data_IF_757744785482
#
_entry.id   IF_757744785482
#
_cell.length_a   1.000
_cell.length_b   1.000
_cell.length_c   1.000
_cell.angle_alpha   90.00
_cell.angle_beta   90.00
_cell.angle_gamma   90.00
#
_symmetry.space_group_name_H-M   'P 1'
#
loop_
_entity.id
_entity.type
_entity.pdbx_description
1 polymer ?
#
# COMPACT_ATOMS: atom_id res chain seq x y z
N UNK A 1 -26.99 -6.16 39.61
CA UNK A 1 -26.30 -5.67 38.62
C UNK A 1 -24.82 -5.84 37.61
N UNK A 2 -25.06 -6.99 36.60
CA UNK A 2 -23.52 -7.21 36.12
C UNK A 2 -23.23 -6.76 35.16
N UNK A 3 -22.14 -6.12 35.02
CA UNK A 3 -21.53 -5.29 34.34
C UNK A 3 -20.81 -5.95 33.09
N UNK A 4 -21.59 -6.40 31.91
CA UNK A 4 -21.19 -7.18 30.70
C UNK A 4 -20.41 -6.06 29.37
N UNK A 5 -19.38 -5.28 29.91
CA UNK A 5 -18.50 -4.89 29.11
C UNK A 5 -18.18 -6.14 27.78
N UNK A 6 -18.68 -6.09 27.23
CA UNK A 6 -18.89 -7.29 25.76
C UNK A 6 -17.44 -6.86 24.91
N UNK A 7 -16.53 -7.31 24.97
CA UNK A 7 -15.37 -7.22 23.84
C UNK A 7 -15.68 -6.80 22.12
N UNK A 8 -16.15 -6.01 21.97
CA UNK A 8 -15.74 -5.81 20.55
C UNK A 8 -14.02 -6.37 20.20
N UNK A 9 -14.35 -7.63 19.63
CA UNK A 9 -13.43 -8.33 18.89
C UNK A 9 -13.41 -7.74 17.56
N UNK A 10 -12.92 -6.72 17.74
CA UNK A 10 -12.17 -5.96 16.29
C UNK A 10 -11.22 -7.20 16.00
N UNK A 11 -11.74 -8.17 15.02
CA UNK A 11 -10.54 -8.74 13.91
C UNK A 11 -10.13 -8.04 13.03
N UNK A 12 -8.59 -7.18 13.72
CA UNK A 12 -7.44 -6.97 12.95
C UNK A 12 -6.66 -7.99 12.46
N UNK A 13 -7.52 -8.29 10.84
CA UNK A 13 -6.97 -9.39 10.03
C UNK A 13 -5.25 -8.59 10.46
N UNK A 14 -4.66 -9.28 11.03
CA UNK A 14 -3.08 -9.01 10.92
C UNK A 14 -2.18 -9.30 9.12
N UNK A 15 -2.36 -8.28 9.10
CA UNK A 15 -1.62 -7.97 7.68
C UNK A 15 -0.03 -8.61 7.40
N UNK A 16 0.16 -9.65 6.16
CA UNK A 16 0.81 -10.54 6.45
C UNK A 16 1.73 -9.46 5.68
N UNK A 17 3.57 -9.31 6.03
CA UNK A 17 4.33 -8.77 5.11
C UNK A 17 4.20 -9.64 4.42
N UNK A 18 4.24 -9.19 3.11
CA UNK A 18 4.00 -9.34 1.48
C UNK A 18 5.74 -9.65 1.41
N UNK A 19 7.00 -10.69 1.89
CA UNK A 19 7.58 -11.01 1.07
C UNK A 19 8.06 -11.46 -0.14
N UNK A 20 8.26 -11.09 -1.20
CA UNK A 20 7.87 -11.49 -2.51
C UNK A 20 10.11 -11.32 -2.73
N UNK A 21 10.42 -12.89 -2.73
CA UNK A 21 11.29 -12.82 -3.19
C UNK A 21 11.70 -13.23 -4.86
N UNK A 22 11.82 -11.76 -5.71
CA UNK A 22 11.85 -11.55 -6.91
C UNK A 22 13.52 -12.09 -7.37
N UNK A 23 13.24 -13.46 -7.80
CA UNK A 23 14.46 -13.65 -8.83
C UNK A 23 14.48 -12.56 -10.19
N UNK A 24 15.48 -11.65 -10.19
CA UNK A 24 15.55 -10.66 -11.49
C UNK A 24 15.83 -11.92 -11.95
N UNK A 25 14.50 -12.78 -13.35
CA UNK A 25 15.04 -13.15 -14.71
C UNK A 25 15.57 -12.00 -15.76
N UNK A 26 16.33 -12.18 -16.41
CA UNK A 26 17.03 -11.04 -17.32
C UNK A 26 16.20 -10.80 -18.78
N UNK A 27 14.88 -10.52 -18.34
CA UNK A 27 13.84 -10.12 -19.26
C UNK A 27 14.24 -8.52 -19.78
N UNK A 28 14.71 -8.07 -21.08
CA UNK A 28 15.04 -6.40 -21.01
C UNK A 28 13.94 -5.82 -20.74
N UNK A 29 14.48 -5.37 -19.14
CA UNK A 29 13.33 -4.66 -18.97
C UNK A 29 13.30 -3.19 -20.14
N UNK A 30 12.02 -2.76 -20.36
CA UNK A 30 12.48 -1.43 -21.24
C UNK A 30 12.48 -0.15 -20.69
N UNK A 31 12.83 0.73 -20.70
CA UNK A 31 12.98 1.75 -20.22
C UNK A 31 11.42 2.44 -19.55
N UNK A 32 10.31 1.92 -19.94
CA UNK A 32 8.81 1.84 -19.75
C UNK A 32 8.92 1.35 -18.40
N UNK A 33 9.06 -0.53 -18.18
CA UNK A 33 9.12 -1.21 -16.98
C UNK A 33 9.85 -0.36 -16.29
N UNK A 34 11.20 0.15 -16.29
CA UNK A 34 12.14 0.34 -15.10
C UNK A 34 11.50 1.89 -14.87
N UNK A 35 10.55 2.56 -15.16
CA UNK A 35 9.78 3.64 -14.62
C UNK A 35 8.77 3.48 -14.34
N UNK A 36 7.86 2.36 -14.87
CA UNK A 36 6.54 1.54 -13.88
C UNK A 36 7.64 1.19 -12.77
N UNK A 37 8.65 0.57 -12.53
CA UNK A 37 8.80 0.03 -11.41
C UNK A 37 9.60 0.77 -10.33
N UNK A 38 10.22 2.21 -10.87
CA UNK A 38 10.39 3.30 -9.86
C UNK A 38 9.16 3.87 -9.33
N UNK A 39 7.87 4.23 -10.16
CA UNK A 39 7.07 4.70 -9.90
C UNK A 39 6.42 3.53 -9.09
N UNK A 40 6.60 2.60 -9.07
CA UNK A 40 5.58 1.35 -7.74
C UNK A 40 6.05 1.40 -6.59
N UNK A 41 7.65 1.73 -6.81
CA UNK A 41 8.24 1.55 -5.32
C UNK A 41 7.72 3.35 -4.80
N UNK A 42 8.02 4.11 -5.35
CA UNK A 42 7.33 5.69 -4.46
C UNK A 42 6.24 5.47 -4.51
N UNK A 43 5.02 4.94 -4.62
CA UNK A 43 3.83 4.61 -4.55
C UNK A 43 3.79 4.31 -3.50
N UNK A 44 4.39 2.76 -2.92
CA UNK A 44 4.22 1.99 -1.80
C UNK A 44 4.85 3.07 -0.72
N UNK A 45 6.10 3.54 -1.19
CA UNK A 45 6.31 4.61 0.17
C UNK A 45 5.45 5.41 0.50
N UNK A 46 5.37 6.36 -0.64
CA UNK A 46 3.94 6.67 0.27
C UNK A 46 2.82 6.42 0.83
N UNK A 47 2.24 5.32 0.10
CA UNK A 47 1.28 5.42 1.46
C UNK A 47 1.44 4.92 2.69
N UNK A 48 2.54 3.95 2.83
CA UNK A 48 3.31 3.76 4.12
C UNK A 48 3.77 4.83 5.07
N UNK A 49 4.24 5.67 4.16
CA UNK A 49 4.40 7.32 5.03
C UNK A 49 3.16 7.57 5.55
N UNK A 50 2.28 8.06 4.51
CA UNK A 50 0.98 8.35 5.10
C UNK A 50 -0.08 7.29 6.38
N UNK A 51 0.26 6.44 5.97
CA UNK A 51 0.17 5.50 7.05
C UNK A 51 0.82 5.42 8.39
N UNK A 52 1.89 5.70 8.48
CA UNK A 52 2.77 6.32 9.75
C UNK A 52 2.22 7.10 10.14
N UNK A 53 2.24 8.46 9.39
CA UNK A 53 1.58 9.89 9.76
C UNK A 53 0.09 9.71 10.53
N UNK A 54 -0.64 9.07 9.88
CA UNK A 54 -2.42 8.77 10.58
C UNK A 54 -1.82 8.35 11.98
N UNK A 55 -1.09 7.05 11.99
CA UNK A 55 -0.58 6.57 13.82
C UNK A 55 0.05 7.67 14.63
N UNK A 56 0.86 8.39 13.89
CA UNK A 56 1.66 9.27 15.01
C UNK A 56 0.42 10.77 15.26
N UNK A 57 -0.19 10.67 14.42
CA UNK A 57 -1.72 12.20 14.71
C UNK A 57 -2.46 11.62 15.32
N UNK A 58 -2.70 13.06 16.69
CA UNK A 58 -3.94 12.75 17.43
C UNK A 58 -5.26 14.16 16.95
N UNK A 59 -4.68 14.58 16.05
CA UNK A 59 -5.87 15.17 14.98
C UNK A 59 -6.60 14.14 14.29
N UNK A 60 -7.89 14.05 14.79
CA UNK A 60 -8.97 13.49 14.21
C UNK A 60 -8.89 13.68 12.62
N UNK A 61 -8.78 15.20 11.86
CA UNK A 61 -9.50 15.50 10.83
C UNK A 61 -7.89 14.87 9.96
N UNK A 62 -6.51 14.90 10.41
CA UNK A 62 -5.55 14.98 9.75
C UNK A 62 -5.32 13.51 9.90
N UNK A 63 -5.53 12.63 10.67
CA UNK A 63 -5.67 11.69 10.72
C UNK A 63 -6.52 10.95 9.48
N UNK A 64 -7.65 11.10 9.01
CA UNK A 64 -8.74 10.72 8.42
C UNK A 64 -7.83 11.36 6.71
N UNK A 65 -7.68 12.30 6.63
CA UNK A 65 -6.75 12.87 5.52
C UNK A 65 -5.36 12.00 5.13
N UNK A 66 -4.77 11.36 5.61
CA UNK A 66 -3.51 10.92 5.86
C UNK A 66 -4.13 9.13 5.49
N UNK A 67 -5.18 8.63 6.17
CA UNK A 67 -5.68 7.72 5.82
C UNK A 67 -6.14 7.70 4.22
N UNK A 68 -6.72 8.29 3.81
CA UNK A 68 -7.32 8.93 2.41
C UNK A 68 -6.31 9.06 0.94
N UNK A 69 -5.34 9.89 1.85
CA UNK A 69 -4.40 9.84 0.74
C UNK A 69 -3.28 8.38 1.07
N UNK A 70 -3.09 7.77 1.84
CA UNK A 70 -2.63 6.32 1.90
C UNK A 70 -3.42 4.91 0.90
N UNK A 71 -4.59 5.32 0.97
CA UNK A 71 -5.41 4.49 0.16
C UNK A 71 -5.27 4.89 -1.30
N UNK A 72 -5.29 6.51 -1.50
CA UNK A 72 -4.96 6.57 -3.40
C UNK A 72 -3.82 6.19 -3.57
N UNK A 73 -2.55 6.30 -2.64
CA UNK A 73 -1.42 5.98 -3.04
C UNK A 73 -1.64 4.03 -3.16
N UNK A 74 -2.38 3.36 -2.59
CA UNK A 74 -2.29 2.23 -2.68
C UNK A 74 -3.53 1.73 -3.98
N UNK A 75 -3.86 2.14 -4.06
CA UNK A 75 -4.77 2.74 -4.95
C UNK A 75 -3.77 2.32 -6.53
N UNK A 76 -2.71 3.45 -6.94
CA UNK A 76 -1.80 3.38 -7.85
C UNK A 76 -1.01 2.20 -7.93
N UNK A 77 -1.00 1.97 -6.81
CA UNK A 77 0.22 0.57 -6.66
C UNK A 77 -0.50 -0.23 -7.27
N UNK A 78 -1.74 -0.51 -7.20
CA UNK A 78 -2.83 -2.19 -7.61
C UNK A 78 -2.71 -1.31 -9.05
N UNK A 79 -3.04 -0.50 -9.81
CA UNK A 79 -2.98 -0.19 -11.24
C UNK A 79 -1.84 -0.25 -11.85
N UNK A 80 -0.03 0.09 -11.02
CA UNK A 80 0.99 -0.04 -11.49
C UNK A 80 1.33 -1.53 -11.87
N UNK A 81 0.73 -2.17 -10.54
CA UNK A 81 1.10 -3.69 -10.49
C UNK A 81 0.13 -4.62 -12.21
N UNK A 82 -1.11 -4.26 -11.80
CA UNK A 82 -1.48 -4.14 -13.41
C UNK A 82 -0.88 -4.23 -14.50
N UNK A 83 -0.42 -2.92 -14.96
CA UNK A 83 0.25 -2.64 -16.37
C UNK A 83 1.83 -3.07 -16.13
N UNK A 84 2.55 -3.89 -14.87
CA UNK A 84 3.20 -4.81 -15.32
C UNK A 84 3.22 -5.79 -15.66
N UNK A 85 1.74 -6.07 -14.89
CA UNK A 85 1.80 -8.18 -14.79
C UNK A 85 1.05 -7.60 -16.95
N UNK A 86 0.20 -7.21 -16.89
CA UNK A 86 -0.51 -7.15 -18.44
C UNK A 86 0.93 -6.92 -19.49
N UNK A 87 1.68 -7.41 -19.34
CA UNK A 87 2.61 -7.12 -20.19
C UNK A 87 2.44 -5.73 -21.28
N UNK A 88 3.51 -4.66 -21.43
CA UNK A 88 2.92 -3.58 -21.62
C UNK A 88 3.53 -4.20 -23.20
N UNK A 89 2.48 -4.36 -24.08
CA UNK A 89 2.96 -4.65 -25.44
C UNK A 89 2.75 -3.24 -26.39
N UNK A 90 4.04 -2.65 -27.13
CA UNK A 90 4.04 -1.21 -27.59
C UNK A 90 2.94 -1.12 -28.38
#
# INVERSE_FOLDING_TARGET
MKNTRGANNVNVSLYHPVSINIKREATRMTAADTLLWQALRQEQNLAQRYQGWARGTTNSRARQLFLEMAEAHTGHVNKIRQQLTSGFSP
#
